data_IF_843143313461
#
_entry.id   IF_843143313461
#
_cell.length_a   1.000
_cell.length_b   1.000
_cell.length_c   1.000
_cell.angle_alpha   90.00
_cell.angle_beta   90.00
_cell.angle_gamma   90.00
#
_symmetry.space_group_name_H-M   'P 1'
#
loop_
_entity.id
_entity.type
_entity.pdbx_description
1 polymer ?
#
# COMPACT_ATOMS: atom_id res chain seq x y z
N UNK A 1 -19.33 -10.58 14.72
CA UNK A 1 -18.47 -9.35 14.51
C UNK A 1 -19.43 -8.43 15.82
N UNK A 2 -18.15 -8.64 16.59
CA UNK A 2 -17.87 -7.67 17.92
C UNK A 2 -17.00 -6.36 17.87
N UNK A 3 -17.40 -5.35 17.85
CA UNK A 3 -16.35 -4.07 17.53
C UNK A 3 -16.02 -2.93 19.03
N UNK A 4 -15.07 -2.99 19.49
CA UNK A 4 -14.93 -2.02 20.55
C UNK A 4 -14.25 -1.06 20.06
N UNK A 5 -14.41 0.53 20.25
CA UNK A 5 -14.20 1.65 19.42
C UNK A 5 -13.02 1.73 20.10
N UNK A 6 -11.90 2.19 19.49
CA UNK A 6 -10.43 2.12 20.00
C UNK A 6 -10.13 3.50 19.11
N UNK A 7 -9.13 4.23 19.83
CA UNK A 7 -8.63 5.42 19.32
C UNK A 7 -8.16 5.40 17.73
N UNK A 8 -7.14 4.37 17.64
CA UNK A 8 -6.92 4.24 16.23
C UNK A 8 -8.26 4.47 14.80
N UNK A 9 -9.34 4.29 15.30
CA UNK A 9 -10.26 4.09 14.53
C UNK A 9 -10.29 5.52 13.84
N UNK A 10 -10.71 6.67 14.69
CA UNK A 10 -10.92 7.78 14.88
C UNK A 10 -9.90 8.08 14.02
N UNK A 11 -8.52 8.20 14.17
CA UNK A 11 -7.35 8.40 13.07
C UNK A 11 -7.68 7.89 11.90
N UNK A 12 -7.74 6.46 11.71
CA UNK A 12 -7.98 5.89 10.20
C UNK A 12 -9.18 6.64 9.48
N UNK A 13 -10.54 7.38 10.17
CA UNK A 13 -11.35 7.78 9.31
C UNK A 13 -10.87 9.01 9.29
N UNK A 14 -10.10 9.87 10.13
CA UNK A 14 -9.49 11.58 9.32
C UNK A 14 -8.24 11.15 8.26
N UNK A 15 -7.85 10.42 8.66
CA UNK A 15 -6.87 9.54 7.24
C UNK A 15 -7.54 9.27 6.00
N UNK A 16 -8.59 8.41 6.35
CA UNK A 16 -9.60 8.19 5.14
C UNK A 16 -10.28 9.46 4.16
N UNK A 17 -10.73 10.26 5.35
CA UNK A 17 -11.68 11.45 4.69
C UNK A 17 -10.80 12.52 4.42
N UNK A 18 -9.79 12.36 4.34
CA UNK A 18 -8.49 13.78 4.35
C UNK A 18 -7.63 13.14 2.62
N UNK A 19 -7.67 12.45 2.49
CA UNK A 19 -7.61 11.29 1.59
C UNK A 19 -8.22 10.99 0.15
N UNK A 20 -9.75 10.73 0.75
CA UNK A 20 -10.59 10.95 -0.25
C UNK A 20 -11.14 12.87 -0.73
N UNK A 21 -11.12 13.45 0.25
CA UNK A 21 -11.22 14.80 -0.13
C UNK A 21 -10.07 15.27 -1.38
N UNK A 22 -8.98 15.14 -1.01
CA UNK A 22 -7.70 15.22 -1.91
C UNK A 22 -8.00 14.51 -2.80
N UNK A 23 -8.81 13.39 -3.60
CA UNK A 23 -8.89 12.67 -4.31
C UNK A 23 -10.02 13.45 -5.39
N UNK A 24 -11.07 13.93 -4.44
CA UNK A 24 -11.72 14.78 -4.99
C UNK A 24 -11.61 15.88 -5.88
N UNK A 25 -10.79 17.10 -5.20
CA UNK A 25 -10.42 17.97 -5.21
C UNK A 25 -9.42 17.52 -6.85
N UNK A 26 -8.45 16.35 -6.71
CA UNK A 26 -7.79 16.18 -7.67
C UNK A 26 -8.73 15.51 -9.05
N UNK A 27 -9.92 15.08 -8.62
CA UNK A 27 -10.99 14.88 -9.75
C UNK A 27 -10.89 16.34 -10.77
N UNK A 28 -11.16 17.39 -9.99
CA UNK A 28 -11.38 18.42 -10.78
C UNK A 28 -10.04 19.40 -11.42
N UNK A 29 -9.44 18.33 -11.45
CA UNK A 29 -7.98 19.32 -12.11
C UNK A 29 -7.29 17.70 -12.87
N UNK A 30 -8.39 17.61 -14.38
CA UNK A 30 -8.02 15.76 -14.32
C UNK A 30 -7.06 16.50 -15.72
N UNK A 31 -6.79 17.68 -16.22
CA UNK A 31 -5.72 18.11 -17.31
C UNK A 31 -4.39 18.06 -16.60
N UNK A 32 -4.28 18.16 -15.47
CA UNK A 32 -2.78 18.15 -14.84
C UNK A 32 -2.19 16.60 -15.19
N UNK A 33 -1.11 16.67 -15.31
CA UNK A 33 -0.15 15.32 -15.88
C UNK A 33 0.04 14.91 -14.52
N UNK A 34 -0.29 13.29 -14.81
CA UNK A 34 0.31 12.44 -13.42
C UNK A 34 -0.72 12.66 -11.83
N UNK A 35 -2.24 13.01 -12.27
CA UNK A 35 -2.96 13.10 -11.83
C UNK A 35 -4.11 11.93 -11.12
N UNK A 36 -4.40 11.43 -12.13
CA UNK A 36 -5.09 10.19 -12.36
C UNK A 36 -4.34 8.98 -11.53
N UNK A 37 -3.66 8.78 -11.66
CA UNK A 37 -2.43 7.65 -11.00
C UNK A 37 -2.16 8.02 -9.38
N UNK A 38 -2.31 9.46 -9.41
CA UNK A 38 -1.96 10.08 -8.56
C UNK A 38 -3.66 10.16 -7.53
N UNK A 39 -4.80 10.50 -8.03
CA UNK A 39 -6.14 9.93 -7.94
C UNK A 39 -5.92 8.23 -7.14
N UNK A 40 -5.35 7.53 -7.68
CA UNK A 40 -5.67 6.32 -7.56
C UNK A 40 -4.78 5.38 -6.75
N UNK A 41 -3.59 6.26 -5.77
CA UNK A 41 -3.14 6.23 -4.87
C UNK A 41 -3.44 6.12 -3.60
N UNK A 42 -4.49 7.68 -4.10
CA UNK A 42 -5.64 8.19 -2.74
C UNK A 42 -6.02 7.47 -2.38
N UNK A 43 -7.49 6.67 -3.13
CA UNK A 43 -8.24 5.86 -3.38
C UNK A 43 -8.11 4.28 -2.96
N UNK A 44 -6.54 3.81 -3.17
CA UNK A 44 -6.07 2.86 -2.65
C UNK A 44 -5.66 3.25 -0.94
N UNK A 45 -5.02 4.23 -0.47
CA UNK A 45 -4.97 4.75 1.18
C UNK A 45 -5.82 4.94 1.37
N UNK A 46 -6.64 5.55 1.16
CA UNK A 46 -7.78 5.78 1.58
C UNK A 46 -8.75 4.28 2.03
N UNK A 47 -9.14 3.32 1.18
CA UNK A 47 -9.42 2.19 1.36
C UNK A 47 -8.64 1.40 2.48
N UNK A 48 -7.50 1.40 1.99
CA UNK A 48 -6.58 0.52 3.09
C UNK A 48 -6.56 1.13 4.43
N UNK A 49 -7.01 2.59 4.69
CA UNK A 49 -7.28 3.34 6.12
C UNK A 49 -8.57 3.09 6.79
N UNK A 50 -9.26 2.80 5.70
CA UNK A 50 -10.44 2.27 6.01
C UNK A 50 -10.57 1.07 6.68
N UNK A 51 -9.86 -0.07 5.72
CA UNK A 51 -9.98 -1.09 6.05
C UNK A 51 -9.37 -1.83 7.60
N UNK A 52 -8.39 -1.12 8.08
CA UNK A 52 -7.48 -0.44 9.09
C UNK A 52 -8.30 -0.62 10.26
N UNK A 53 -9.14 0.54 10.16
CA UNK A 53 -9.63 0.89 11.45
C UNK A 53 -10.81 0.21 11.81
N UNK A 54 -11.29 -0.64 10.96
CA UNK A 54 -12.53 -1.86 10.86
C UNK A 54 -11.89 -2.76 11.79
N UNK A 55 -10.14 -3.41 11.13
CA UNK A 55 -9.71 -4.24 11.35
C UNK A 55 -9.27 -4.19 13.17
N UNK A 56 -8.54 -3.10 13.53
CA UNK A 56 -8.66 -2.68 15.19
C UNK A 56 -9.56 -2.62 15.90
N UNK A 57 -11.34 -2.26 14.95
CA UNK A 57 -11.94 -2.21 16.42
C UNK A 57 -12.48 -3.95 15.84
N UNK A 58 -12.27 -4.75 15.52
CA UNK A 58 -12.73 -5.88 15.54
C UNK A 58 -11.96 -6.96 16.59
N UNK A 59 -12.90 -7.62 17.25
CA UNK A 59 -12.77 -8.17 18.73
C UNK A 59 -12.37 -9.73 18.52
N UNK A 60 -12.84 -10.13 17.58
CA UNK A 60 -12.87 -11.66 17.06
C UNK A 60 -11.66 -11.71 15.87
N UNK A 61 -11.25 -13.02 15.76
CA UNK A 61 -9.98 -13.30 14.90
C UNK A 61 -10.64 -13.05 13.26
N UNK A 62 -11.81 -13.70 13.11
CA UNK A 62 -12.60 -14.16 12.24
C UNK A 62 -12.95 -12.43 11.63
N UNK A 63 -13.10 -11.86 12.26
CA UNK A 63 -13.32 -10.14 11.86
C UNK A 63 -12.12 -9.94 11.48
N UNK A 64 -11.18 -9.46 12.69
CA UNK A 64 -9.46 -9.08 12.40
C UNK A 64 -9.37 -9.57 10.71
N UNK A 65 -9.25 -11.08 11.02
CA UNK A 65 -9.08 -11.37 9.53
C UNK A 65 -9.67 -11.71 8.20
N UNK A 66 -11.00 -10.81 8.36
CA UNK A 66 -11.54 -10.44 6.92
C UNK A 66 -11.24 -8.79 6.48
N UNK A 67 -10.98 -8.36 7.46
CA UNK A 67 -10.39 -6.77 6.64
C UNK A 67 -9.45 -6.52 6.87
N UNK A 68 -8.33 -7.71 7.22
CA UNK A 68 -6.66 -7.86 6.78
C UNK A 68 -6.80 -8.58 5.34
N UNK A 69 -7.50 -9.44 4.78
CA UNK A 69 -8.01 -9.76 3.51
C UNK A 69 -8.29 -8.58 2.70
N UNK A 70 -9.12 -7.79 3.28
CA UNK A 70 -9.49 -7.02 2.18
C UNK A 70 -8.63 -5.19 2.64
N UNK A 71 -7.28 -5.39 3.16
CA UNK A 71 -6.07 -4.64 3.37
C UNK A 71 -5.14 -5.52 2.02
N UNK A 72 -5.32 -7.15 1.77
CA UNK A 72 -4.08 -7.49 1.28
C UNK A 72 -4.55 -7.50 -0.53
N UNK A 73 -5.78 -7.12 -0.50
CA UNK A 73 -6.20 -6.53 -2.13
C UNK A 73 -6.01 -5.36 -2.63
N UNK A 74 -5.97 -4.42 -2.26
CA UNK A 74 -5.06 -3.36 -2.15
C UNK A 74 -3.74 -3.00 -2.39
N UNK A 75 -3.00 -3.26 -1.62
CA UNK A 75 -1.40 -3.83 -0.69
C UNK A 75 -0.72 -3.68 -2.14
N UNK A 76 -0.94 -5.10 -2.47
CA UNK A 76 0.20 -5.17 -4.21
C UNK A 76 -0.46 -3.97 -5.19
N UNK A 77 -1.37 -3.49 -5.38
CA UNK A 77 -1.31 -2.32 -6.54
C UNK A 77 -0.80 -1.05 -5.91
N UNK A 78 -0.79 -0.70 -4.63
CA UNK A 78 -0.28 0.45 -4.28
C UNK A 78 1.54 0.78 -5.03
N UNK A 79 2.43 -0.41 -4.78
CA UNK A 79 3.81 0.19 -5.83
C UNK A 79 3.61 0.43 -6.72
N UNK A 80 2.10 -0.35 -7.40
CA UNK A 80 2.17 -0.07 -9.33
C UNK A 80 1.43 1.21 -9.63
N UNK A 81 0.63 1.60 -8.58
CA UNK A 81 -0.14 2.87 -9.01
C UNK A 81 0.97 4.08 -8.77
N UNK A 82 1.46 4.21 -7.50
CA UNK A 82 3.06 5.19 -7.26
C UNK A 82 3.76 4.35 -7.98
N UNK A 83 4.32 3.66 -9.04
CA UNK A 83 4.64 3.60 -10.53
C UNK A 83 4.52 4.02 -11.25
N UNK A 84 3.09 4.24 -11.65
CA UNK A 84 2.67 5.17 -12.49
C UNK A 84 2.02 6.63 -12.20
N UNK A 85 1.94 7.05 -11.23
CA UNK A 85 2.17 7.85 -10.89
C UNK A 85 3.83 8.97 -11.01
N UNK A 86 4.88 8.30 -10.88
CA UNK A 86 6.01 9.02 -10.76
C UNK A 86 6.41 8.35 -12.30
N UNK A 87 5.90 7.45 -13.45
CA UNK A 87 5.72 7.76 -14.90
C UNK A 87 5.53 8.71 -15.30
N UNK A 88 4.31 8.75 -15.39
CA UNK A 88 3.47 10.35 -15.75
C UNK A 88 4.11 11.95 -14.78
N UNK A 89 4.56 12.01 -14.17
CA UNK A 89 5.28 13.03 -13.45
C UNK A 89 6.77 13.29 -14.05
N UNK A 90 6.96 12.58 -14.62
CA UNK A 90 8.37 12.80 -15.20
C UNK A 90 8.13 12.58 -16.85
N UNK A 91 7.28 12.55 -17.20
CA UNK A 91 6.81 12.96 -18.79
C UNK A 91 6.15 11.60 -19.31
N UNK A 92 6.82 10.52 -19.05
CA UNK A 92 6.69 9.24 -19.85
C UNK A 92 6.04 8.25 -20.06
N UNK A 93 4.88 9.00 -20.65
CA UNK A 93 3.31 8.31 -21.05
C UNK A 93 3.58 6.75 -21.59
N UNK A 94 4.34 7.12 -22.25
CA UNK A 94 4.85 5.92 -23.42
C UNK A 94 5.10 4.81 -23.07
N UNK A 95 5.64 4.35 -21.67
CA UNK A 95 5.78 3.40 -21.02
C UNK A 95 5.17 2.32 -20.45
N UNK A 96 3.76 3.29 -20.42
CA UNK A 96 2.59 3.06 -19.62
C UNK A 96 1.19 2.71 -21.00
N UNK A 97 1.85 1.85 -21.83
CA UNK A 97 0.99 1.01 -22.73
C UNK A 97 -0.02 0.61 -22.37
N UNK A 98 -1.14 -0.14 -22.67
CA UNK A 98 -2.37 -0.73 -22.48
C UNK A 98 -1.70 -2.65 -21.98
N UNK A 99 -0.96 -3.20 -22.56
CA UNK A 99 -0.08 -4.34 -22.30
C UNK A 99 1.14 -4.57 -21.27
N UNK A 100 1.89 -3.48 -21.61
CA UNK A 100 2.69 -3.21 -19.70
C UNK A 100 1.82 -3.06 -18.51
N UNK A 101 0.52 -1.89 -18.33
CA UNK A 101 -0.24 -1.75 -17.52
C UNK A 101 -0.84 -3.03 -17.07
N UNK A 102 -1.24 -4.05 -18.34
CA UNK A 102 -1.94 -5.05 -17.74
C UNK A 102 -0.97 -6.09 -17.01
N UNK A 103 0.30 -6.47 -17.86
CA UNK A 103 0.99 -7.05 -16.75
C UNK A 103 1.80 -6.85 -15.27
N UNK A 104 1.42 -5.41 -15.43
CA UNK A 104 2.05 -4.95 -13.65
C UNK A 104 0.72 -5.12 -13.06
N UNK A 105 -0.41 -5.60 -13.48
CA UNK A 105 -1.64 -5.54 -13.04
C UNK A 105 -1.96 -6.96 -12.38
N UNK A 106 -1.51 -7.60 -13.45
CA UNK A 106 -1.71 -9.22 -12.83
C UNK A 106 -1.00 -9.88 -11.68
N UNK A 107 0.06 -9.72 -11.28
CA UNK A 107 0.53 -10.21 -10.25
C UNK A 107 -0.15 -9.17 -9.19
N UNK A 108 -0.48 -8.27 -8.65
CA UNK A 108 -1.43 -7.85 -7.89
C UNK A 108 -2.78 -8.38 -7.74
N UNK A 109 -3.31 -8.43 -8.86
CA UNK A 109 -4.68 -9.01 -9.07
C UNK A 109 -4.76 -10.92 -8.67
N UNK A 110 -3.52 -11.37 -8.81
CA UNK A 110 -3.58 -12.90 -8.78
C UNK A 110 -3.14 -12.73 -7.60
N UNK A 111 -2.65 -11.88 -6.56
CA UNK A 111 -2.43 -11.79 -5.22
C UNK A 111 -3.74 -11.71 -4.58
N UNK A 112 -4.38 -10.59 -5.11
CA UNK A 112 -5.58 -10.32 -4.25
C UNK A 112 -6.34 -11.64 -4.08
N UNK A 113 -6.70 -12.61 -5.29
CA UNK A 113 -7.28 -13.37 -5.38
C UNK A 113 -6.81 -14.50 -4.41
N UNK A 114 -5.52 -14.90 -4.62
CA UNK A 114 -4.96 -16.11 -3.69
C UNK A 114 -5.21 -15.80 -2.09
N UNK A 115 -5.63 -14.69 -1.79
CA UNK A 115 -5.27 -14.14 -0.44
C UNK A 115 -6.86 -15.09 0.65
N UNK A 116 -7.55 -14.79 -0.26
CA UNK A 116 -8.97 -15.57 -0.38
C UNK A 116 -9.07 -16.80 -0.01
N UNK A 117 -8.14 -17.87 -0.88
CA UNK A 117 -8.32 -19.49 -0.95
C UNK A 117 -7.15 -19.53 0.58
N UNK A 118 -6.07 -18.06 1.10
CA UNK A 118 -5.02 -18.80 1.30
C UNK A 118 -5.19 -19.40 2.60
N UNK A 119 -6.83 -19.74 3.31
CA UNK A 119 -6.98 -20.72 4.48
C UNK A 119 -6.95 -22.01 3.79
N UNK A 120 -6.45 -22.43 2.49
CA UNK A 120 -6.49 -23.81 1.77
C UNK A 120 -5.21 -23.99 1.51
N UNK A 121 -4.44 -23.16 0.80
CA UNK A 121 -2.70 -23.60 0.10
C UNK A 121 -1.51 -22.82 1.25
N UNK A 122 -2.23 -21.51 2.28
CA UNK A 122 -1.09 -21.14 3.01
C UNK A 122 -0.23 -20.48 2.08
N UNK A 123 -0.50 -19.79 0.80
CA UNK A 123 0.50 -19.32 0.01
C UNK A 123 0.88 -18.13 0.39
N UNK A 124 0.01 -17.32 0.80
CA UNK A 124 0.32 -15.90 0.55
C UNK A 124 0.55 -15.72 2.89
N UNK A 125 -0.07 -16.37 3.35
CA UNK A 125 -0.19 -15.92 5.27
C UNK A 125 -0.42 -17.65 5.60
N UNK A 126 0.85 -17.90 6.56
CA UNK A 126 0.64 -18.84 7.19
C UNK A 126 0.82 -19.50 8.89
N UNK A 127 -0.17 -19.85 9.38
CA UNK A 127 -0.57 -19.89 10.43
C UNK A 127 -0.35 -18.58 11.78
N UNK A 128 -1.73 -17.89 11.26
CA UNK A 128 -1.98 -17.01 12.03
C UNK A 128 -2.97 -17.03 13.08
N UNK A 129 -2.04 -17.74 13.98
CA UNK A 129 -2.06 -17.62 15.80
C UNK A 129 -2.02 -16.72 16.21
N UNK A 130 -3.04 -16.12 17.10
CA UNK A 130 -2.88 -15.42 18.48
C UNK A 130 -1.43 -15.79 19.82
N UNK A 131 -0.89 -15.41 19.46
CA UNK A 131 0.04 -15.73 20.40
C UNK A 131 -0.21 -14.44 21.81
N UNK A 132 -1.02 -14.76 22.99
CA UNK A 132 -1.01 -14.27 23.76
C UNK A 132 0.37 -13.59 24.47
N UNK A 133 0.74 -12.00 24.12
CA UNK A 133 1.75 -11.69 24.68
C UNK A 133 0.74 -10.27 25.38
N UNK A 134 0.98 -10.60 26.71
CA UNK A 134 0.16 -9.46 27.20
C UNK A 134 1.09 -8.81 27.24
N UNK A 135 1.00 -7.21 27.36
CA UNK A 135 -0.33 -6.47 27.39
C UNK A 135 -0.87 -6.26 25.48
N UNK A 136 -0.36 -6.92 24.55
CA UNK A 136 -1.22 -6.85 23.39
C UNK A 136 -1.07 -8.50 22.46
N UNK A 137 -2.28 -8.47 22.19
CA UNK A 137 -2.53 -9.71 21.26
C UNK A 137 -1.67 -9.41 19.95
N UNK A 138 -0.48 -9.75 19.99
CA UNK A 138 0.47 -9.83 18.77
C UNK A 138 0.38 -11.60 17.74
N UNK A 139 -0.52 -10.81 16.64
CA UNK A 139 -0.55 -12.00 15.54
C UNK A 139 0.91 -12.99 15.15
N UNK A 140 1.39 -13.59 15.36
CA UNK A 140 2.53 -14.75 14.96
C UNK A 140 1.90 -15.12 13.77
N UNK A 141 2.56 -14.02 12.38
CA UNK A 141 2.40 -13.87 11.14
C UNK A 141 3.90 -14.64 10.54
N UNK A 142 2.95 -16.08 10.56
CA UNK A 142 4.33 -16.45 9.70
C UNK A 142 3.64 -16.24 7.53
N UNK A 143 4.51 -15.88 6.74
CA UNK A 143 4.27 -15.80 5.49
C UNK A 143 4.63 -16.73 4.62
N UNK A 144 3.58 -17.33 3.65
CA UNK A 144 3.94 -18.18 2.84
C UNK A 144 5.08 -17.41 2.06
N UNK A 145 5.18 -18.56 1.11
CA UNK A 145 6.19 -18.43 -0.21
C UNK A 145 5.53 -17.53 -1.49
N UNK A 146 4.11 -16.79 -1.56
CA UNK A 146 4.22 -16.08 -2.26
C UNK A 146 4.00 -14.91 -2.21
N UNK A 147 3.74 -15.05 -0.50
CA UNK A 147 4.57 -13.15 -0.22
C UNK A 147 4.99 -12.72 -0.22
N UNK A 148 6.73 -13.75 -0.28
CA UNK A 148 7.94 -12.98 -1.03
C UNK A 148 7.87 -12.81 -1.82
N UNK A 149 7.54 -13.56 -2.81
CA UNK A 149 7.37 -13.20 -4.46
C UNK A 149 6.47 -11.91 -4.82
N UNK A 150 5.26 -11.41 -3.87
CA UNK A 150 4.93 -10.42 -4.53
C UNK A 150 5.32 -9.12 -3.63
N UNK A 151 6.05 -9.15 -2.61
CA UNK A 151 6.85 -8.19 -1.90
C UNK A 151 8.19 -7.98 -2.40
N UNK A 152 8.79 -8.55 -2.98
CA UNK A 152 9.87 -8.59 -3.93
C UNK A 152 9.36 -7.90 -5.40
N UNK A 153 8.54 -8.08 -6.19
CA UNK A 153 8.03 -7.09 -7.26
C UNK A 153 7.55 -5.97 -6.40
N UNK A 154 6.98 -5.86 -5.60
CA UNK A 154 6.75 -4.03 -4.72
C UNK A 154 8.15 -3.76 -4.41
N UNK A 155 9.27 -3.96 -3.93
CA UNK A 155 10.40 -3.80 -3.51
C UNK A 155 10.76 -3.00 -4.54
N UNK A 156 11.10 -3.91 -6.42
CA UNK A 156 11.77 -3.56 -7.22
C UNK A 156 10.81 -2.37 -8.28
N UNK A 157 9.69 -2.42 -8.25
CA UNK A 157 8.86 -1.38 -8.89
C UNK A 157 9.09 0.17 -7.73
N UNK A 158 9.33 -0.20 -6.26
CA UNK A 158 9.77 1.22 -5.85
C UNK A 158 11.18 1.14 -6.00
N UNK A 159 11.56 0.41 -6.29
CA UNK A 159 12.93 0.84 -6.02
C UNK A 159 13.75 1.60 -7.74
N UNK A 160 12.87 1.17 -8.47
CA UNK A 160 12.67 1.74 -10.39
C UNK A 160 11.79 2.70 -9.68
N UNK A 161 10.92 3.51 -9.15
CA UNK A 161 10.28 4.59 -8.99
C UNK A 161 11.61 5.78 -8.28
N UNK A 162 11.98 5.20 -7.20
CA UNK A 162 12.91 5.78 -6.70
C UNK A 162 13.81 6.16 -7.43
N UNK A 163 14.76 5.58 -8.72
CA UNK A 163 15.99 5.94 -9.22
C UNK A 163 15.37 6.77 -10.86
N UNK A 164 14.37 6.83 -10.76
CA UNK A 164 13.47 7.62 -11.58
C UNK A 164 13.23 8.69 -10.88
N UNK A 165 12.55 9.38 -10.11
CA UNK A 165 12.84 10.62 -9.31
C UNK A 165 13.83 10.82 -8.98
N UNK A 166 15.05 9.91 -8.39
CA UNK A 166 16.49 10.79 -8.37
C UNK A 166 17.21 11.22 -9.01
N UNK A 167 16.83 10.66 -10.51
CA UNK A 167 17.37 11.06 -11.83
C UNK A 167 16.30 12.35 -12.54
N UNK A 168 15.61 12.40 -11.94
CA UNK A 168 14.96 13.52 -12.31
C UNK A 168 15.03 14.67 -11.70
N UNK A 169 15.22 14.30 -10.21
CA UNK A 169 15.94 15.56 -9.69
C UNK A 169 17.65 16.25 -9.74
N UNK A 170 18.30 15.11 -10.39
CA UNK A 170 19.47 15.75 -11.04
C UNK A 170 19.06 16.67 -11.79
N UNK A 171 18.36 15.96 -12.88
CA UNK A 171 18.18 16.61 -14.23
C UNK A 171 17.68 17.35 -14.79
N UNK A 172 16.46 18.05 -13.60
CA UNK A 172 15.98 19.21 -13.72
C UNK A 172 15.71 20.75 -13.59
N UNK A 173 15.41 21.57 -13.50
CA UNK A 173 15.42 23.16 -12.82
C UNK A 173 14.75 22.90 -11.45
N UNK A 174 14.59 23.47 -10.81
CA UNK A 174 14.63 23.87 -9.03
C UNK A 174 13.26 23.60 -8.88
N UNK A 175 12.41 24.03 -9.59
CA UNK A 175 10.48 23.88 -9.01
C UNK A 175 10.28 22.26 -9.47
N UNK A 176 10.82 21.69 -9.99
CA UNK A 176 10.68 20.28 -10.44
C UNK A 176 11.13 19.40 -9.38
N UNK A 177 12.55 19.54 -8.79
CA UNK A 177 13.34 19.28 -7.58
C UNK A 177 12.65 19.27 -6.23
N UNK A 178 11.38 20.39 -6.31
CA UNK A 178 11.14 19.91 -4.94
C UNK A 178 9.89 19.15 -5.20
N UNK A 179 9.06 19.05 -6.02
CA UNK A 179 8.00 18.22 -6.20
C UNK A 179 8.38 16.71 -5.84
N UNK A 180 9.84 16.48 -6.87
CA UNK A 180 10.53 15.01 -6.76
C UNK A 180 11.06 14.72 -5.52
N UNK A 181 11.31 15.76 -4.53
CA UNK A 181 12.03 15.24 -3.62
C UNK A 181 10.83 15.24 -2.62
N UNK A 182 9.60 15.82 -2.34
CA UNK A 182 8.76 15.50 -1.70
C UNK A 182 7.79 13.81 -2.06
N UNK A 183 8.21 13.71 -3.27
CA UNK A 183 7.45 12.42 -3.52
C UNK A 183 8.45 11.41 -3.55
N UNK A 184 9.89 11.24 -3.17
CA UNK A 184 10.81 10.66 -3.07
C UNK A 184 10.45 10.05 -1.76
N UNK A 185 10.49 11.61 -0.61
CA UNK A 185 10.77 11.34 0.81
C UNK A 185 9.50 10.52 1.47
N UNK A 186 8.30 10.97 0.45
CA UNK A 186 6.98 10.07 0.93
C UNK A 186 6.88 8.51 0.23
N UNK A 187 7.55 8.44 -0.28
CA UNK A 187 7.95 6.88 -0.94
C UNK A 187 9.02 5.97 -0.28
N UNK A 188 10.16 6.64 0.19
CA UNK A 188 11.35 6.54 1.06
C UNK A 188 10.20 6.21 2.42
N UNK A 189 9.92 7.05 3.04
CA UNK A 189 9.11 6.64 4.59
C UNK A 189 8.04 5.01 4.51
N UNK A 190 7.57 5.19 3.34
CA UNK A 190 6.36 4.10 3.18
C UNK A 190 7.48 2.70 3.07
N UNK A 191 8.43 2.84 1.87
CA UNK A 191 9.19 1.36 1.91
C UNK A 191 9.92 1.49 3.12
N UNK A 192 10.40 1.75 3.80
CA UNK A 192 11.59 2.01 5.05
C UNK A 192 10.31 1.16 6.52
N UNK A 193 9.29 2.19 6.20
CA UNK A 193 8.59 1.48 7.20
C UNK A 193 7.75 0.21 7.08
N UNK A 194 7.58 -0.20 5.83
CA UNK A 194 7.07 -1.61 5.10
C UNK A 194 8.07 -2.97 5.15
N UNK A 195 9.09 -2.21 5.52
CA UNK A 195 10.16 -3.13 5.40
C UNK A 195 10.82 -3.36 6.56
N UNK A 196 10.54 -2.52 7.85
CA UNK A 196 10.82 -2.85 9.37
C UNK A 196 9.86 -3.15 9.72
N UNK A 197 8.79 -3.22 9.01
CA UNK A 197 7.43 -4.52 9.90
C UNK A 197 7.62 -5.42 9.25
N UNK A 198 7.87 -6.00 7.79
CA UNK A 198 7.98 -6.94 7.51
C UNK A 198 8.94 -8.10 8.16
N UNK A 199 9.86 -7.42 7.98
CA UNK A 199 11.31 -7.82 8.71
C UNK A 199 11.51 -8.47 10.30
N UNK A 200 10.30 -7.47 11.15
CA UNK A 200 9.76 -7.84 12.32
C UNK A 200 10.30 -6.88 13.30
N UNK A 201 11.26 -6.20 12.65
CA UNK A 201 12.36 -5.80 13.25
C UNK A 201 11.68 -4.22 14.13
N UNK A 202 10.68 -4.01 13.49
CA UNK A 202 9.06 -2.99 14.80
C UNK A 202 8.76 -4.34 15.47
N UNK A 203 9.09 -4.99 16.52
CA UNK A 203 8.06 -6.04 17.05
C UNK A 203 7.64 -5.30 18.81
N UNK A 204 8.77 -4.21 18.25
CA UNK A 204 8.26 -3.21 19.96
C UNK A 204 7.96 -2.35 20.36
N UNK A 205 6.93 -1.70 19.27
CA UNK A 205 6.45 -0.32 19.16
C UNK A 205 5.09 -0.37 19.23
N UNK A 206 4.16 -1.29 19.59
CA UNK A 206 2.98 -1.97 19.19
C UNK A 206 2.69 -2.61 20.51
#
# INVERSE_FOLDING_TARGET
MHFHFTYYFIISLISTFSTLLLALYGARHLQVPGIKPFIGCLIIGAFWSLMQGFEFMGTELSTKMFFANMEYVVAPLAPVMWFFMVVCFIGRREWLSPGRIALLILLPVLTSLLVWFDPWWGLVKRDFSLIEQRPFHVIGKEYGPWFWIIYGYGCLINGVSMLLLIKTMIDNKKAYRFQALFLLAGLSLIVTFSTLYTLQIIHFLI
#
